data_IF_751743913431
#
_entry.id   IF_751743913431
#
_cell.length_a   1.000
_cell.length_b   1.000
_cell.length_c   1.000
_cell.angle_alpha   90.00
_cell.angle_beta   90.00
_cell.angle_gamma   90.00
#
_symmetry.space_group_name_H-M   'P 1'
#
loop_
_entity.id
_entity.type
_entity.pdbx_description
1 polymer ?
#
# COMPACT_ATOMS: atom_id res chain seq x y z
N UNK A 1 9.18 13.38 2.20
CA UNK A 1 8.69 12.06 1.89
C UNK A 1 8.56 11.34 0.43
N UNK A 2 8.44 10.19 0.19
CA UNK A 2 8.38 9.73 -0.74
C UNK A 2 7.79 10.01 -1.97
N UNK A 3 9.00 10.45 -3.27
CA UNK A 3 8.63 10.28 -4.49
C UNK A 3 7.59 12.19 -4.58
N UNK A 4 8.58 13.04 -3.38
CA UNK A 4 7.92 14.71 -3.37
C UNK A 4 8.16 15.17 -4.51
N UNK A 5 9.45 14.65 -5.50
CA UNK A 5 9.92 15.67 -6.63
C UNK A 5 8.92 15.13 -7.82
N UNK A 6 8.11 13.72 -7.68
CA UNK A 6 7.33 13.36 -8.99
C UNK A 6 5.44 13.34 -8.64
N UNK A 7 5.20 13.09 -7.39
CA UNK A 7 3.92 13.81 -6.71
C UNK A 7 3.69 14.98 -6.27
N UNK A 8 2.50 15.58 -6.45
CA UNK A 8 2.46 16.69 -6.32
C UNK A 8 1.85 16.97 -4.92
N UNK A 9 2.39 16.48 -3.42
CA UNK A 9 1.72 16.19 -2.50
C UNK A 9 1.92 17.62 -1.53
N UNK A 10 2.60 18.94 -1.98
CA UNK A 10 2.60 20.08 -1.86
C UNK A 10 1.51 20.94 -1.97
N UNK A 11 1.06 20.76 -3.68
CA UNK A 11 -0.08 21.24 -4.31
C UNK A 11 -1.34 20.59 -3.41
N UNK A 12 -1.55 19.38 -3.37
CA UNK A 12 -2.67 18.61 -2.85
C UNK A 12 -3.03 18.93 -1.82
N UNK A 13 -1.89 19.30 -0.73
CA UNK A 13 -1.69 19.39 0.65
C UNK A 13 -2.58 20.51 0.88
N UNK A 14 -2.58 21.94 -0.17
CA UNK A 14 -3.31 23.06 0.27
C UNK A 14 -4.92 22.83 0.30
N UNK A 15 -5.30 21.47 -0.13
CA UNK A 15 -6.69 21.56 0.03
C UNK A 15 -6.98 20.86 1.61
N UNK A 16 -5.91 20.81 2.39
CA UNK A 16 -6.33 20.01 3.32
C UNK A 16 -5.79 20.76 4.82
N UNK A 17 -6.01 20.25 5.77
CA UNK A 17 -5.53 21.14 6.87
C UNK A 17 -6.28 19.91 8.35
N UNK A 18 -5.21 20.20 9.18
CA UNK A 18 -5.08 18.95 10.53
C UNK A 18 -5.88 20.00 11.41
N UNK A 19 -6.81 19.60 11.91
CA UNK A 19 -7.60 20.35 13.09
C UNK A 19 -7.85 19.15 14.67
N UNK A 20 -8.20 19.81 15.43
CA UNK A 20 -8.70 18.96 16.58
C UNK A 20 -9.63 18.53 15.86
N UNK A 21 -9.87 16.74 16.77
CA UNK A 21 -10.82 16.13 16.82
C UNK A 21 -11.98 16.24 18.01
N UNK A 22 -13.00 15.35 17.84
CA UNK A 22 -13.37 15.39 19.31
C UNK A 22 -13.32 14.63 19.84
N UNK A 23 -12.08 13.76 19.83
CA UNK A 23 -11.58 12.48 20.69
C UNK A 23 -10.36 13.67 20.98
N UNK A 24 -10.18 13.83 22.26
CA UNK A 24 -9.09 14.49 23.37
C UNK A 24 -7.36 14.13 22.73
N UNK A 25 -6.33 14.89 22.16
CA UNK A 25 -5.23 14.85 22.17
C UNK A 25 -5.56 14.16 20.23
N UNK A 26 -6.53 13.81 19.62
CA UNK A 26 -6.72 13.64 18.57
C UNK A 26 -6.81 14.99 17.24
N UNK A 27 -6.67 14.66 16.09
CA UNK A 27 -6.44 15.61 15.16
C UNK A 27 -7.45 14.85 13.91
N UNK A 28 -8.18 15.56 13.24
CA UNK A 28 -8.64 15.06 11.73
C UNK A 28 -7.71 15.74 10.45
N UNK A 29 -7.56 14.81 9.73
CA UNK A 29 -7.46 15.55 8.41
C UNK A 29 -8.50 16.02 7.14
N UNK A 30 -8.85 17.05 7.22
CA UNK A 30 -10.39 18.00 7.42
C UNK A 30 -10.04 17.91 5.32
N UNK A 31 -10.78 18.16 4.83
CA UNK A 31 -10.69 18.54 3.01
C UNK A 31 -10.97 19.96 3.42
N UNK A 32 -10.74 21.29 2.92
CA UNK A 32 -11.07 22.53 3.05
C UNK A 32 -12.11 22.77 1.84
N UNK A 33 -12.08 22.10 0.61
CA UNK A 33 -13.45 22.10 -0.57
C UNK A 33 -13.02 23.46 -1.43
N UNK A 34 -12.14 24.40 -1.46
CA UNK A 34 -11.79 25.58 -2.20
C UNK A 34 -12.43 25.05 -3.34
N UNK A 35 -12.84 25.93 -4.25
CA UNK A 35 -13.30 26.15 -5.76
C UNK A 35 -12.59 25.38 -6.54
N UNK A 36 -11.04 25.45 -6.74
CA UNK A 36 -10.30 24.65 -7.45
C UNK A 36 -9.75 23.17 -6.91
N UNK A 37 -10.66 22.59 -6.01
CA UNK A 37 -10.19 21.39 -5.59
C UNK A 37 -10.62 20.12 -6.24
N UNK A 38 -11.21 20.15 -7.54
CA UNK A 38 -11.82 19.15 -8.26
C UNK A 38 -10.99 19.25 -8.97
N UNK A 39 -10.39 20.67 -9.95
CA UNK A 39 -9.42 20.33 -10.97
C UNK A 39 -7.76 20.59 -10.36
N UNK A 40 -7.82 20.74 -8.99
CA UNK A 40 -5.97 20.29 -8.22
C UNK A 40 -5.99 18.82 -8.12
N UNK A 41 -6.88 17.74 -7.71
CA UNK A 41 -6.42 16.84 -7.06
C UNK A 41 -6.89 15.80 -8.37
N UNK A 42 -7.85 16.53 -9.47
CA UNK A 42 -7.78 15.60 -10.62
C UNK A 42 -6.45 15.54 -11.32
N UNK A 43 -5.75 16.87 -11.48
CA UNK A 43 -4.37 16.44 -11.83
C UNK A 43 -3.56 16.16 -11.01
N UNK A 44 -3.47 15.83 -9.61
CA UNK A 44 -2.82 14.81 -8.55
C UNK A 44 -2.92 13.39 -8.86
N UNK A 45 -4.10 12.94 -9.33
CA UNK A 45 -4.74 11.66 -9.78
C UNK A 45 -4.36 11.04 -10.82
N UNK A 46 -3.98 11.87 -11.85
CA UNK A 46 -3.47 11.92 -13.12
C UNK A 46 -2.10 11.66 -13.48
N UNK A 47 -1.59 12.60 -12.11
CA UNK A 47 0.13 12.52 -12.36
C UNK A 47 0.69 11.44 -11.41
N UNK A 48 -0.24 10.62 -10.11
CA UNK A 48 -0.37 9.62 -9.34
C UNK A 48 -0.29 8.49 -10.38
N UNK A 49 -1.53 8.31 -11.38
CA UNK A 49 -1.21 7.05 -11.79
C UNK A 49 -0.36 7.05 -13.06
N UNK A 50 0.27 7.84 -13.27
CA UNK A 50 1.22 8.27 -14.56
C UNK A 50 2.30 7.66 -14.01
N UNK A 51 2.71 7.82 -12.50
CA UNK A 51 3.44 7.80 -12.41
C UNK A 51 3.88 6.12 -11.39
N UNK A 52 2.71 5.63 -11.04
CA UNK A 52 2.19 3.93 -11.26
C UNK A 52 2.75 3.25 -12.38
N UNK A 53 2.08 4.01 -13.98
CA UNK A 53 2.68 3.10 -14.84
C UNK A 53 3.57 3.05 -15.12
N UNK A 54 4.48 4.63 -15.05
CA UNK A 54 5.81 4.21 -15.50
C UNK A 54 6.89 3.53 -14.59
N UNK A 55 6.53 3.30 -13.11
CA UNK A 55 7.20 2.32 -12.42
C UNK A 55 6.86 1.02 -13.30
N UNK A 56 5.69 0.75 -13.36
CA UNK A 56 4.92 -0.62 -13.68
C UNK A 56 5.57 -1.33 -14.94
N UNK A 57 5.68 0.03 -16.16
CA UNK A 57 6.17 -0.41 -17.36
C UNK A 57 8.01 -0.85 -17.39
N UNK A 58 8.67 -0.34 -15.95
CA UNK A 58 10.32 -0.20 -15.75
C UNK A 58 10.18 -1.81 -15.30
N UNK A 59 8.91 -2.04 -14.19
CA UNK A 59 9.20 -3.76 -13.54
C UNK A 59 9.14 -4.77 -14.55
N UNK A 60 8.14 -4.68 -15.66
CA UNK A 60 7.59 -5.35 -16.11
C UNK A 60 8.61 -5.66 -17.66
N UNK A 61 10.04 -4.64 -17.75
CA UNK A 61 10.68 -4.81 -18.57
C UNK A 61 11.97 -5.65 -18.45
N UNK A 62 12.06 -5.86 -16.74
CA UNK A 62 13.01 -6.42 -15.68
C UNK A 62 12.91 -8.19 -16.22
N UNK A 63 11.57 -8.60 -16.35
CA UNK A 63 10.96 -9.95 -16.45
C UNK A 63 11.13 -10.52 -18.03
N UNK A 64 12.14 -11.29 -18.00
CA UNK A 64 12.24 -11.59 -19.40
C UNK A 64 11.17 -12.15 -19.94
N UNK A 65 11.31 -11.89 -21.74
CA UNK A 65 9.86 -12.21 -22.47
C UNK A 65 9.66 -14.38 -22.00
N UNK A 66 8.69 -14.27 -21.11
CA UNK A 66 7.75 -15.49 -20.94
C UNK A 66 7.72 -15.96 -22.30
N UNK A 67 8.44 -17.28 -22.46
CA UNK A 67 8.26 -17.98 -23.37
C UNK A 67 7.21 -19.07 -22.99
N UNK A 68 6.01 -19.19 -23.89
CA UNK A 68 4.97 -20.14 -23.09
C UNK A 68 5.42 -21.53 -23.12
N UNK A 69 6.09 -21.99 -23.49
CA UNK A 69 6.95 -23.29 -23.69
C UNK A 69 7.29 -23.77 -21.88
N UNK A 70 6.13 -23.93 -21.14
CA UNK A 70 6.73 -24.93 -20.03
C UNK A 70 6.09 -25.73 -19.99
N UNK A 71 6.91 -26.80 -19.97
CA UNK A 71 5.96 -28.33 -19.88
C UNK A 71 4.90 -28.38 -18.88
N UNK A 72 4.15 -29.34 -18.66
CA UNK A 72 2.97 -29.45 -18.19
C UNK A 72 3.20 -29.50 -16.27
N UNK A 73 4.19 -30.43 -16.09
CA UNK A 73 4.84 -31.06 -15.24
C UNK A 73 5.69 -30.00 -14.66
N UNK A 74 6.12 -28.83 -15.00
CA UNK A 74 7.22 -27.84 -14.16
C UNK A 74 6.59 -27.34 -13.21
N UNK A 75 7.43 -27.52 -11.79
CA UNK A 75 6.67 -26.63 -10.29
C UNK A 75 6.21 -25.01 -11.42
N UNK A 76 5.19 -24.62 -10.73
CA UNK A 76 4.69 -23.48 -10.84
C UNK A 76 5.53 -22.33 -9.91
N UNK A 77 5.96 -23.01 -8.98
CA UNK A 77 6.93 -22.04 -7.90
C UNK A 77 8.01 -22.87 -7.81
N UNK A 78 9.69 -22.01 -8.13
CA UNK A 78 10.72 -22.42 -7.65
C UNK A 78 10.28 -22.37 -5.43
N UNK A 79 11.21 -23.30 -5.16
CA UNK A 79 11.54 -24.11 -3.51
C UNK A 79 11.98 -22.78 -3.43
N UNK A 80 12.94 -21.62 -3.69
CA UNK A 80 13.10 -20.65 -3.04
C UNK A 80 11.79 -19.39 -2.54
N UNK A 81 11.46 -19.64 -3.86
CA UNK A 81 9.86 -18.53 -3.87
C UNK A 81 8.94 -19.26 -2.35
N UNK A 82 8.94 -20.10 -2.27
CA UNK A 82 8.04 -21.48 -1.57
C UNK A 82 8.49 -20.99 -0.07
N UNK A 83 10.03 -21.46 0.02
CA UNK A 83 10.93 -20.85 1.42
C UNK A 83 10.50 -19.96 1.78
N UNK A 84 10.74 -18.66 0.93
CA UNK A 84 10.94 -16.96 1.74
C UNK A 84 9.51 -17.01 1.83
N UNK A 85 8.52 -17.15 1.25
CA UNK A 85 6.87 -17.34 1.48
C UNK A 85 6.67 -17.61 2.80
N UNK A 86 7.08 -19.38 3.30
CA UNK A 86 6.99 -19.88 4.25
C UNK A 86 7.70 -18.74 4.99
N UNK A 87 9.11 -19.06 5.76
CA UNK A 87 9.49 -18.06 6.32
C UNK A 87 9.22 -16.48 7.06
N UNK A 88 9.21 -15.99 5.79
CA UNK A 88 8.36 -14.56 5.74
C UNK A 88 7.31 -14.36 6.88
N UNK A 89 5.91 -15.40 5.74
CA UNK A 89 4.78 -14.93 5.70
C UNK A 89 4.15 -16.26 7.20
N UNK A 90 4.65 -17.25 7.38
CA UNK A 90 4.16 -18.09 8.72
C UNK A 90 4.08 -17.68 10.02
N UNK A 91 5.08 -16.63 10.39
CA UNK A 91 4.50 -16.20 11.50
C UNK A 91 3.58 -15.33 11.71
N UNK A 92 2.45 -14.91 10.63
CA UNK A 92 1.50 -14.46 10.50
C UNK A 92 0.30 -15.32 9.33
N UNK A 93 0.67 -16.12 9.64
CA UNK A 93 -0.49 -17.43 8.50
C UNK A 93 -0.74 -18.71 8.77
N UNK A 94 -1.19 -19.70 8.58
CA UNK A 94 -1.22 -20.84 8.67
C UNK A 94 -1.32 -21.60 7.30
N UNK A 95 -0.85 -23.18 7.46
CA UNK A 95 -0.18 -23.94 6.54
C UNK A 95 -1.59 -24.05 5.67
N UNK A 96 -2.99 -24.09 5.83
CA UNK A 96 -4.20 -24.10 5.09
C UNK A 96 -4.70 -23.22 4.24
N UNK A 97 -4.13 -21.78 4.81
CA UNK A 97 -3.75 -20.16 4.46
C UNK A 97 -3.18 -19.90 3.39
N UNK A 98 -2.28 -20.71 3.28
CA UNK A 98 -0.77 -20.38 1.96
C UNK A 98 -1.45 -20.99 0.63
N UNK A 99 -2.36 -21.80 0.63
CA UNK A 99 -2.75 -22.37 -0.30
C UNK A 99 -3.70 -21.45 -1.03
N UNK A 100 -4.70 -20.52 -0.60
CA UNK A 100 -5.88 -20.00 -1.21
C UNK A 100 -5.01 -18.36 -1.57
N UNK A 101 -3.91 -17.86 -0.75
CA UNK A 101 -3.70 -16.96 -0.50
C UNK A 101 -1.96 -15.97 -2.00
N UNK A 102 -1.89 -16.87 -2.92
CA UNK A 102 -1.03 -17.25 -3.84
C UNK A 102 -0.61 -16.38 -4.54
N UNK A 103 -1.65 -15.33 -5.16
CA UNK A 103 -1.44 -14.25 -6.30
C UNK A 103 -1.17 -13.12 -5.46
N UNK A 104 -1.70 -12.77 -4.23
CA UNK A 104 -1.28 -11.97 -3.23
C UNK A 104 -0.16 -11.91 -2.21
N UNK A 105 0.12 -13.35 -2.13
CA UNK A 105 1.58 -13.20 -1.62
C UNK A 105 2.71 -12.91 -2.84
N UNK A 106 2.28 -13.76 -4.14
CA UNK A 106 3.51 -13.36 -5.43
C UNK A 106 3.02 -11.81 -5.32
N UNK A 107 2.13 -11.01 -5.64
CA UNK A 107 2.42 -9.52 -5.05
C UNK A 107 3.18 -8.81 -4.66
N UNK A 108 3.16 -9.17 -3.11
CA UNK A 108 4.02 -9.42 -1.90
C UNK A 108 5.44 -9.38 -2.17
N UNK A 109 5.86 -10.68 -2.86
CA UNK A 109 7.15 -11.22 -3.13
C UNK A 109 7.67 -9.95 -3.80
N UNK A 110 6.96 -9.84 -5.01
CA UNK A 110 7.65 -9.00 -6.24
C UNK A 110 7.87 -7.67 -5.55
N UNK A 111 6.97 -7.43 -4.88
CA UNK A 111 6.88 -6.04 -4.33
C UNK A 111 8.07 -5.43 -3.13
N UNK A 112 8.03 -6.02 -2.51
CA UNK A 112 8.69 -6.39 -1.08
C UNK A 112 10.16 -7.11 -0.84
N UNK A 113 10.65 -8.33 -1.73
CA UNK A 113 11.33 -9.06 -1.22
C UNK A 113 12.45 -8.36 -1.74
N UNK A 114 13.81 -8.46 -0.56
CA UNK A 114 15.17 -8.18 -0.48
C UNK A 114 15.88 -8.40 -1.65
N UNK A 115 15.72 -9.39 -1.88
CA UNK A 115 16.30 -10.52 -3.32
C UNK A 115 15.94 -9.57 -4.54
N UNK A 116 16.56 -9.38 -5.36
CA UNK A 116 16.31 -8.88 -6.66
C UNK A 116 15.48 -9.96 -7.66
N UNK A 117 16.63 -11.24 -7.58
CA UNK A 117 16.07 -12.14 -8.43
C UNK A 117 14.55 -12.97 -7.96
N UNK A 118 14.50 -12.68 -6.89
CA UNK A 118 13.62 -13.34 -6.47
C UNK A 118 12.06 -12.46 -6.53
N UNK A 119 12.25 -11.28 -6.41
CA UNK A 119 11.18 -10.38 -7.20
C UNK A 119 11.02 -10.59 -8.27
N UNK A 120 11.70 -10.85 -9.62
CA UNK A 120 11.82 -10.68 -10.58
C UNK A 120 11.11 -12.20 -11.07
N UNK A 121 11.79 -13.22 -10.05
CA UNK A 121 11.05 -14.44 -10.46
C UNK A 121 9.32 -14.53 -9.83
N UNK A 122 8.91 -13.90 -8.62
CA UNK A 122 7.64 -13.68 -8.24
C UNK A 122 6.83 -13.14 -9.11
N UNK A 123 6.92 -12.09 -10.14
CA UNK A 123 6.63 -11.48 -11.28
C UNK A 123 6.50 -12.16 -12.30
N UNK A 124 7.23 -12.82 -12.71
CA UNK A 124 7.45 -13.68 -14.26
C UNK A 124 6.39 -14.96 -13.53
N UNK A 125 6.44 -15.45 -12.51
CA UNK A 125 4.90 -16.88 -11.73
C UNK A 125 3.65 -15.97 -11.74
N UNK A 126 4.06 -14.62 -11.55
CA UNK A 126 2.72 -13.99 -11.35
C UNK A 126 1.80 -13.65 -13.27
N UNK A 127 2.79 -12.98 -13.54
CA UNK A 127 1.90 -13.24 -15.49
C UNK A 127 1.88 -14.39 -15.46
N UNK A 128 2.65 -15.38 -15.60
CA UNK A 128 2.05 -16.95 -16.02
C UNK A 128 1.17 -17.37 -15.22
N UNK A 129 0.52 -17.49 -13.62
CA UNK A 129 -0.78 -17.55 -13.59
C UNK A 129 -1.82 -16.46 -14.26
N UNK A 130 -1.39 -15.56 -14.39
CA UNK A 130 -1.98 -14.55 -14.73
C UNK A 130 -2.64 -14.88 -16.38
N UNK A 131 -1.80 -15.84 -17.21
CA UNK A 131 -2.42 -15.94 -18.46
C UNK A 131 -3.28 -17.20 -18.62
N UNK A 132 -3.29 -18.08 -17.20
CA UNK A 132 -3.08 -19.34 -17.41
C UNK A 132 -4.45 -19.45 -16.71
N UNK A 133 -4.98 -18.17 -15.83
CA UNK A 133 -6.22 -17.81 -14.83
C UNK A 133 -6.94 -16.52 -15.86
N UNK A 134 -7.94 -16.59 -16.10
CA UNK A 134 -8.55 -15.07 -16.41
C UNK A 134 -8.98 -14.32 -14.71
N UNK A 135 -7.76 -13.20 -14.83
CA UNK A 135 -7.75 -12.37 -13.32
C UNK A 135 -8.83 -11.69 -13.17
N UNK A 136 -9.46 -11.65 -14.39
CA UNK A 136 -10.83 -10.40 -14.60
C UNK A 136 -11.66 -11.38 -13.93
N UNK A 137 -11.41 -12.29 -13.92
CA UNK A 137 -12.28 -13.48 -13.20
C UNK A 137 -12.17 -13.54 -11.32
N UNK A 138 -10.54 -13.21 -11.41
CA UNK A 138 -10.20 -12.80 -10.13
C UNK A 138 -10.26 -11.87 -9.33
N UNK A 139 -10.07 -10.99 -10.36
CA UNK A 139 -10.34 -9.06 -9.47
C UNK A 139 -12.12 -9.04 -8.69
N UNK A 140 -12.89 -10.39 -8.63
CA UNK A 140 -13.78 -10.00 -7.89
C UNK A 140 -14.07 -11.28 -6.85
N UNK A 141 -12.64 -12.15 -7.34
CA UNK A 141 -13.27 -13.41 -6.16
C UNK A 141 -12.88 -13.05 -4.45
N UNK A 142 -14.17 -12.37 -3.84
CA UNK A 142 -14.17 -12.09 -2.36
C UNK A 142 -14.75 -13.13 -1.76
N UNK A 143 -13.49 -14.42 -1.60
CA UNK A 143 -13.89 -15.23 -0.27
C UNK A 143 -13.52 -15.09 1.29
N UNK A 144 -14.98 -14.72 2.10
CA UNK A 144 -15.30 -13.99 3.11
C UNK A 144 -15.14 -11.64 3.02
N UNK A 145 -14.31 -11.90 4.29
CA UNK A 145 -14.33 -10.04 4.29
C UNK A 145 -13.11 -9.48 3.41
N UNK A 146 -12.09 -10.18 3.11
CA UNK A 146 -10.58 -9.79 2.78
C UNK A 146 -9.78 -10.70 1.70
N UNK A 147 -10.46 -11.07 1.12
CA UNK A 147 -9.76 -11.71 -0.43
C UNK A 147 -10.14 -11.08 -1.71
N UNK A 148 -8.77 -10.31 -2.25
CA UNK A 148 -8.79 -9.49 -3.28
C UNK A 148 -7.54 -9.50 -3.69
N UNK A 149 -6.70 -9.45 -5.09
CA UNK A 149 -5.84 -8.85 -5.64
C UNK A 149 -6.05 -7.22 -5.43
N UNK A 150 -7.35 -6.37 -5.11
CA UNK A 150 -7.38 -5.52 -5.18
C UNK A 150 -7.45 -4.98 -4.16
N UNK A 151 -7.27 -5.35 -3.14
CA UNK A 151 -7.68 -5.20 -1.74
C UNK A 151 -5.87 -5.00 -1.50
N UNK A 152 -4.83 -5.28 -1.71
CA UNK A 152 -3.56 -5.43 -1.59
C UNK A 152 -3.43 -4.06 -1.75
N UNK A 153 -3.55 -3.36 -3.24
CA UNK A 153 -3.40 -2.33 -4.22
C UNK A 153 -4.11 -1.12 -2.71
N UNK A 154 -4.67 -1.72 -2.79
CA UNK A 154 -6.67 -0.67 -1.82
C UNK A 154 -5.56 -0.02 -0.67
N UNK A 155 -5.29 -1.01 0.34
CA UNK A 155 -4.53 -0.61 1.30
C UNK A 155 -3.20 -0.12 1.32
N UNK A 156 -2.14 -0.37 0.66
CA UNK A 156 -1.19 0.08 0.55
C UNK A 156 -1.25 1.72 -0.20
N UNK A 157 -2.50 2.00 -1.22
CA UNK A 157 -2.72 3.12 -1.54
C UNK A 157 -2.99 3.96 -0.21
N UNK A 158 -3.93 3.58 0.33
CA UNK A 158 -4.63 4.28 1.32
C UNK A 158 -3.27 4.97 2.48
N UNK A 159 -2.70 3.77 2.61
CA UNK A 159 -1.93 4.54 3.64
C UNK A 159 -0.85 5.21 3.42
N UNK A 160 -0.36 5.08 2.06
CA UNK A 160 0.41 5.63 1.45
C UNK A 160 0.43 7.30 1.01
N UNK A 161 -1.06 7.14 0.38
CA UNK A 161 -1.40 8.77 0.78
C UNK A 161 -1.70 9.19 2.02
N UNK A 162 -2.74 8.45 3.01
CA UNK A 162 -2.38 9.20 4.10
C UNK A 162 -1.27 9.69 4.53
N UNK A 163 -0.08 9.02 4.56
CA UNK A 163 1.26 9.15 5.12
C UNK A 163 1.63 10.59 4.51
N UNK A 164 1.63 10.54 3.32
CA UNK A 164 2.54 11.74 2.51
C UNK A 164 1.61 12.54 2.53
N UNK A 165 0.61 12.78 2.56
CA UNK A 165 -0.62 13.97 2.57
C UNK A 165 -0.26 14.24 3.81
N UNK A 166 -0.26 13.77 5.17
CA UNK A 166 -0.24 13.98 6.90
C UNK A 166 0.76 14.82 6.62
N UNK A 167 2.05 14.18 6.44
CA UNK A 167 3.47 14.94 6.16
C UNK A 167 3.70 15.90 5.04
N UNK A 168 3.07 16.32 4.56
CA UNK A 168 2.86 17.70 3.37
C UNK A 168 2.13 18.57 4.27
N UNK A 169 0.79 18.43 4.23
CA UNK A 169 0.30 19.29 5.26
C UNK A 169 0.43 19.74 6.85
N UNK A 170 1.32 18.82 7.56
CA UNK A 170 2.33 19.19 8.88
C UNK A 170 3.35 20.14 8.53
N UNK A 171 4.37 20.21 6.87
CA UNK A 171 5.04 20.35 6.39
C UNK A 171 4.39 22.01 6.41
N UNK A 172 3.38 22.45 5.86
CA UNK A 172 2.82 24.06 6.38
C UNK A 172 2.00 24.50 7.38
N UNK A 173 2.05 23.60 8.47
CA UNK A 173 1.82 24.35 9.94
C UNK A 173 2.77 24.59 10.76
N UNK A 174 2.71 25.56 11.36
CA UNK A 174 3.46 25.63 12.75
C UNK A 174 3.53 24.92 13.87
N UNK A 175 3.27 23.96 14.06
CA UNK A 175 3.28 23.37 14.95
C UNK A 175 3.00 21.70 14.28
N UNK A 176 3.55 21.10 14.68
CA UNK A 176 3.99 19.64 14.62
C UNK A 176 3.01 18.94 15.22
N UNK A 177 1.97 17.94 14.71
CA UNK A 177 1.09 16.95 15.31
C UNK A 177 1.62 15.72 15.31
N UNK A 178 1.89 14.62 16.43
CA UNK A 178 2.28 13.10 16.25
C UNK A 178 1.70 13.14 15.23
N UNK A 179 2.21 11.81 14.07
CA UNK A 179 1.46 11.43 13.12
C UNK A 179 0.41 10.05 14.05
N UNK A 180 0.84 9.78 14.99
CA UNK A 180 0.32 8.50 16.07
C UNK A 180 -1.58 9.18 16.74
N UNK A 181 -1.57 10.49 16.49
CA UNK A 181 -2.36 11.66 16.99
C UNK A 181 -3.63 11.90 15.82
N UNK A 182 -2.97 11.48 14.04
CA UNK A 182 -3.90 11.52 13.34
C UNK A 182 -5.06 10.73 13.19
N UNK A 183 -6.23 10.76 13.31
CA UNK A 183 -7.75 10.00 13.39
C UNK A 183 -7.68 9.18 11.88
N UNK A 184 -8.03 9.75 11.13
CA UNK A 184 -8.23 9.25 9.64
C UNK A 184 -7.17 7.49 9.30
N UNK A 185 -5.99 8.01 9.83
CA UNK A 185 -4.58 7.37 9.51
C UNK A 185 -5.14 6.44 10.73
N UNK A 186 -5.07 6.73 12.16
CA UNK A 186 -4.96 5.57 13.18
C UNK A 186 -6.48 4.49 12.80
N UNK A 187 -7.65 5.50 12.51
CA UNK A 187 -8.86 4.44 12.22
C UNK A 187 -8.49 3.65 10.93
N UNK A 188 -7.73 4.48 9.97
CA UNK A 188 -7.71 3.38 8.97
C UNK A 188 -6.64 2.19 9.40
N UNK A 189 -5.41 2.41 10.05
CA UNK A 189 -4.34 1.42 10.42
C UNK A 189 -5.62 0.32 11.03
N UNK A 190 -6.24 0.76 12.23
CA UNK A 190 -6.73 -0.19 13.47
C UNK A 190 -7.62 -0.74 12.47
N UNK A 191 -8.52 -0.20 11.33
CA UNK A 191 -10.07 -0.87 10.80
C UNK A 191 -9.16 -2.12 9.59
N UNK A 192 -7.94 -1.39 9.42
CA UNK A 192 -7.63 -2.39 7.83
C UNK A 192 -6.16 -2.75 8.15
N UNK A 193 -4.94 -1.90 8.41
CA UNK A 193 -4.28 -2.69 7.71
C UNK A 193 -3.39 -3.38 8.78
N UNK A 194 -3.66 -3.57 9.88
CA UNK A 194 -3.31 -4.16 11.42
C UNK A 194 -3.97 -5.26 11.25
N UNK A 195 -5.05 -5.15 11.21
CA UNK A 195 -5.81 -6.92 11.12
C UNK A 195 -6.01 -7.86 10.78
N UNK A 196 -5.96 -8.58 11.12
CA UNK A 196 -5.69 -9.97 11.04
C UNK A 196 -7.26 -10.48 10.36
N UNK A 197 -7.51 -10.59 9.64
CA UNK A 197 -8.72 -11.02 8.95
C UNK A 197 -8.10 -12.10 8.62
N UNK A 198 -9.78 -12.80 8.24
CA UNK A 198 -9.20 -14.30 7.14
C UNK A 198 -8.56 -14.25 6.16
N UNK A 199 -7.06 -14.79 6.07
CA UNK A 199 -6.02 -14.91 5.06
C UNK A 199 -5.73 -13.05 4.91
N UNK A 200 -4.58 -12.76 5.80
CA UNK A 200 -4.34 -11.41 6.04
C UNK A 200 -2.69 -11.27 5.44
N UNK A 201 -2.43 -12.59 3.98
CA UNK A 201 -0.95 -11.71 3.52
C UNK A 201 -0.81 -10.38 2.91
N UNK A 202 -1.89 -9.80 2.27
CA UNK A 202 -2.06 -8.12 2.08
C UNK A 202 -1.32 -7.31 3.16
N UNK A 203 -1.60 -7.39 4.74
CA UNK A 203 -1.27 -6.91 5.68
C UNK A 203 0.45 -7.24 5.78
N UNK A 204 1.08 -8.09 5.81
CA UNK A 204 2.12 -8.37 6.32
C UNK A 204 3.30 -7.38 6.42
N UNK A 205 3.22 -6.95 5.31
CA UNK A 205 4.11 -5.26 5.07
C UNK A 205 3.91 -4.15 5.92
N UNK A 206 2.83 -3.81 6.09
CA UNK A 206 1.88 -2.89 7.15
C UNK A 206 2.22 -3.52 8.94
N UNK A 207 2.05 -4.45 9.13
CA UNK A 207 2.06 -5.21 10.24
C UNK A 207 3.44 -5.34 10.85
N UNK A 208 4.18 -5.74 9.50
CA UNK A 208 5.94 -5.55 9.87
C UNK A 208 6.53 -4.58 10.22
N UNK A 209 6.21 -3.22 9.59
CA UNK A 209 6.86 -1.71 9.93
C UNK A 209 6.19 -1.11 11.19
N UNK A 210 4.89 -1.39 11.59
CA UNK A 210 4.23 -0.92 12.70
C UNK A 210 3.96 -1.72 13.86
N UNK A 211 4.47 -2.33 14.06
CA UNK A 211 4.78 -3.46 14.92
C UNK A 211 5.85 -2.95 15.44
N UNK A 212 7.45 -2.88 14.57
CA UNK A 212 8.68 -2.56 14.79
C UNK A 212 8.54 -1.16 15.49
N UNK A 213 7.78 -0.20 15.58
CA UNK A 213 7.33 0.88 16.26
C UNK A 213 6.83 1.19 17.10
N UNK A 214 6.24 -0.05 17.83
CA UNK A 214 5.23 -0.35 18.40
C UNK A 214 3.80 -0.38 18.76
N UNK A 215 3.27 -0.48 17.49
CA UNK A 215 2.04 0.03 17.26
C UNK A 215 1.73 -1.08 16.51
N UNK A 216 0.62 -1.92 17.17
CA UNK A 216 0.21 -3.21 17.09
C UNK A 216 -1.22 -3.20 17.28
N UNK A 217 -1.81 -3.96 17.06
CA UNK A 217 -3.22 -4.37 16.78
C UNK A 217 -3.78 -4.17 18.69
N UNK A 218 -4.76 -2.85 18.07
CA UNK A 218 -5.14 -2.41 19.61
C UNK A 218 -5.93 -2.72 20.43
N UNK A 219 -6.35 -4.48 20.06
CA UNK A 219 -7.41 -5.31 20.74
C UNK A 219 -6.39 -6.23 21.19
N UNK A 220 -5.44 -6.67 20.91
CA UNK A 220 -4.21 -7.69 21.54
C UNK A 220 -3.32 -7.03 22.86
N UNK A 221 -3.63 -6.19 24.17
CA UNK A 221 -2.84 -6.19 24.75
C UNK A 221 -1.59 -6.95 25.30
N UNK A 222 -0.65 -7.10 24.70
CA UNK A 222 0.20 -8.32 24.69
C UNK A 222 1.45 -7.79 25.91
N UNK A 223 1.06 -6.90 26.54
CA UNK A 223 2.32 -6.58 27.55
C UNK A 223 3.36 -6.13 27.78
N UNK A 224 3.58 -5.76 26.20
CA UNK A 224 5.41 -5.65 26.02
C UNK A 224 5.12 -3.95 25.76
N UNK A 225 5.62 -3.16 26.75
CA UNK A 225 5.44 -2.30 26.98
C UNK A 225 7.13 -1.87 26.09
N UNK A 226 6.90 -1.98 24.69
CA UNK A 226 7.82 -0.80 23.72
C UNK A 226 7.16 0.11 24.08
N UNK A 227 7.75 1.58 23.70
CA UNK A 227 7.39 2.57 23.64
C UNK A 227 7.24 3.20 22.53
N UNK A 228 5.95 3.36 22.20
CA UNK A 228 5.24 3.69 20.80
C UNK A 228 6.66 4.57 20.43
N UNK A 229 7.31 4.77 18.87
CA UNK A 229 7.85 5.68 18.53
C UNK A 229 7.04 6.40 17.09
N UNK A 230 6.96 7.62 17.61
CA UNK A 230 6.41 8.78 16.08
C UNK A 230 7.66 8.58 15.03
N UNK A 231 7.52 7.99 14.13
CA UNK A 231 8.71 8.76 12.93
C UNK A 231 8.62 9.43 12.31
N UNK A 232 7.84 10.80 12.40
CA UNK A 232 7.62 12.16 12.05
C UNK A 232 8.55 12.83 13.14
N UNK A 233 8.53 12.35 14.27
CA UNK A 233 9.10 12.88 15.31
C UNK A 233 10.46 14.21 15.00
N UNK A 234 10.56 14.93 16.06
CA UNK A 234 12.04 15.67 15.92
C UNK A 234 13.47 15.58 16.18
N UNK A 235 12.95 14.11 17.28
CA UNK A 235 14.35 14.10 18.46
C UNK A 235 15.36 12.65 17.52
N UNK A 236 16.35 13.35 17.24
CA UNK A 236 17.62 12.63 16.35
C UNK A 236 18.16 11.71 17.20
N UNK A 237 18.11 10.98 17.93
CA UNK A 237 18.25 9.56 18.42
C UNK A 237 18.27 8.47 17.91
N UNK A 238 18.95 7.60 17.94
CA UNK A 238 18.86 6.38 17.27
C UNK A 238 17.55 5.54 17.14
N UNK A 239 17.05 6.02 17.86
CA UNK A 239 15.82 5.25 17.70
C UNK A 239 14.92 5.54 16.92
N UNK A 240 14.28 7.11 16.68
CA UNK A 240 13.93 8.04 16.12
C UNK A 240 14.27 7.76 14.32
N UNK A 241 16.22 8.26 14.26
CA UNK A 241 16.52 8.21 13.32
C UNK A 241 16.01 6.17 12.64
N UNK A 242 16.12 5.34 13.15
CA UNK A 242 15.63 3.99 12.47
C UNK A 242 14.21 3.72 12.48
N UNK A 243 13.36 4.56 13.38
CA UNK A 243 11.68 5.01 12.81
C UNK A 243 11.78 5.57 11.42
N UNK A 244 12.24 6.34 11.17
CA UNK A 244 12.72 7.64 10.16
C UNK A 244 13.37 7.01 8.27
N UNK A 245 14.08 5.74 9.18
CA UNK A 245 14.26 5.22 7.47
C UNK A 245 13.43 3.77 7.72
N UNK A 246 12.73 3.37 8.86
CA UNK A 246 12.03 2.48 8.47
C UNK A 246 10.57 2.99 7.56
N UNK A 247 10.05 4.05 8.14
CA UNK A 247 9.08 4.55 7.44
C UNK A 247 9.39 5.05 6.00
N UNK A 248 10.62 5.36 5.69
CA UNK A 248 10.90 5.90 4.31
C UNK A 248 11.18 4.46 3.66
N UNK A 249 11.28 3.50 4.25
CA UNK A 249 11.68 1.91 3.16
C UNK A 249 10.18 1.44 3.11
N UNK A 250 9.50 1.23 3.98
CA UNK A 250 7.45 1.31 4.15
C UNK A 250 6.91 1.84 3.00
N UNK A 251 7.38 3.03 2.53
CA UNK A 251 6.95 3.73 1.79
C UNK A 251 6.97 3.47 0.49
N UNK A 252 8.43 3.42 0.46
CA UNK A 252 9.08 2.64 -0.97
C UNK A 252 8.04 1.29 -1.17
N UNK A 253 7.90 0.33 0.19
CA UNK A 253 7.28 -1.11 -0.02
C UNK A 253 6.21 -0.84 -0.87
N UNK A 254 5.04 0.10 0.04
CA UNK A 254 3.61 0.39 -0.39
C UNK A 254 4.06 0.85 -1.75
N UNK A 255 4.66 1.82 -1.99
CA UNK A 255 4.16 2.54 -3.61
C UNK A 255 4.42 0.89 -4.74
N UNK A 256 5.66 0.10 -4.05
CA UNK A 256 6.28 -1.00 -4.78
C UNK A 256 4.73 -2.04 -5.17
N UNK A 257 3.84 -2.04 -4.08
CA UNK A 257 2.76 -3.05 -4.09
C UNK A 257 2.13 -2.16 -5.51
N UNK A 258 1.89 -0.84 -5.66
CA UNK A 258 1.20 -0.30 -6.67
C UNK A 258 1.38 -0.84 -7.60
N UNK A 259 2.81 -0.63 -7.93
CA UNK A 259 3.03 -0.58 -9.28
C UNK A 259 3.64 -2.26 -9.92
N UNK A 260 3.92 -3.05 -8.83
CA UNK A 260 3.64 -4.61 -9.13
C UNK A 260 2.04 -5.56 -9.51
N UNK A 261 1.00 -4.31 -8.92
CA UNK A 261 -0.50 -4.69 -9.29
C UNK A 261 -0.94 -4.15 -10.57
N UNK A 262 -0.14 -3.00 -10.95
CA UNK A 262 -0.43 -2.14 -12.37
C UNK A 262 0.15 -3.29 -13.53
N UNK A 263 1.22 -3.91 -12.99
CA UNK A 263 1.80 -5.00 -14.02
C UNK A 263 0.70 -5.90 -14.38
N UNK A 264 0.03 -6.39 -13.61
CA UNK A 264 -1.22 -7.30 -13.58
C UNK A 264 -2.33 -7.00 -13.63
N UNK A 265 -2.71 -5.40 -13.75
CA UNK A 265 -3.89 -5.24 -13.61
C UNK A 265 -4.68 -5.07 -14.89
N UNK A 266 -3.35 -4.22 -15.78
CA UNK A 266 -2.84 -3.82 -17.27
C UNK A 266 -2.86 -5.21 -18.06
N UNK A 267 -1.79 -6.50 -17.88
CA UNK A 267 -2.36 -7.53 -18.27
C UNK A 267 -3.96 -8.13 -18.03
N UNK A 268 -4.22 -8.24 -17.53
CA UNK A 268 -5.61 -8.80 -17.27
C UNK A 268 -6.31 -8.17 -17.76
N UNK A 269 -6.75 -6.50 -17.59
CA UNK A 269 -7.63 -6.11 -18.46
C UNK A 269 -7.33 -4.87 -19.21
N UNK A 270 -6.24 -4.73 -19.54
CA UNK A 270 -5.89 -3.34 -20.70
C UNK A 270 -5.73 -2.34 -19.91
N UNK A 271 -5.28 -1.49 -20.40
CA UNK A 271 -4.32 -0.29 -20.28
C UNK A 271 -5.61 1.01 -19.76
N UNK A 272 -6.92 0.84 -20.44
CA UNK A 272 -7.50 1.70 -20.26
C UNK A 272 -8.72 1.53 -19.16
N UNK A 273 -8.62 -0.18 -19.23
CA UNK A 273 -9.66 -0.14 -17.35
C UNK A 273 -8.82 -0.01 -16.25
N UNK A 274 -7.09 -0.29 -16.33
CA UNK A 274 -6.44 -0.13 -15.04
C UNK A 274 -6.08 1.55 -15.09
N UNK A 275 -6.08 2.61 -16.26
CA UNK A 275 -6.28 3.58 -15.98
C UNK A 275 -7.24 4.17 -15.49
N UNK A 276 -8.66 3.65 -15.28
CA UNK A 276 -9.90 4.26 -14.80
C UNK A 276 -9.97 3.78 -13.60
N UNK A 277 -9.38 2.28 -13.09
CA UNK A 277 -9.19 1.44 -12.03
C UNK A 277 -8.65 2.82 -10.82
N UNK A 278 -7.26 2.97 -11.23
CA UNK A 278 -6.28 3.76 -10.56
C UNK A 278 -7.18 5.61 -10.02
N UNK A 279 -7.44 5.75 -11.40
CA UNK A 279 -8.62 6.90 -11.13
C UNK A 279 -9.45 7.19 -9.99
N UNK A 280 -10.62 6.35 -9.97
CA UNK A 280 -11.23 5.67 -9.03
C UNK A 280 -10.80 5.41 -7.90
N UNK A 281 -10.12 4.66 -7.82
CA UNK A 281 -9.29 4.39 -6.03
C UNK A 281 -8.53 5.23 -5.97
N UNK A 282 -7.64 6.29 -6.08
CA UNK A 282 -7.25 7.66 -5.96
C UNK A 282 -8.15 8.60 -5.30
N UNK A 283 -9.05 8.83 -6.29
CA UNK A 283 -10.37 9.29 -6.10
C UNK A 283 -11.14 9.14 -4.53
N UNK A 284 -11.61 7.73 -4.25
CA UNK A 284 -11.76 7.33 -3.13
C UNK A 284 -11.16 7.62 -2.15
N UNK A 285 -9.84 7.67 -2.33
CA UNK A 285 -9.51 8.53 -0.94
C UNK A 285 -9.65 9.39 -0.32
N UNK A 286 -9.75 10.09 -1.34
CA UNK A 286 -9.79 12.14 -1.18
C UNK A 286 -11.40 12.00 -0.48
N UNK A 287 -12.23 10.97 -1.48
CA UNK A 287 -13.70 11.46 -0.82
C UNK A 287 -13.59 10.57 0.75
N UNK A 288 -12.65 10.02 1.03
CA UNK A 288 -13.08 9.21 2.79
C UNK A 288 -12.29 10.47 3.63
N UNK A 289 -11.63 11.40 2.95
CA UNK A 289 -11.12 12.57 3.75
C UNK A 289 -11.79 13.70 3.63
N UNK A 290 -13.47 13.74 2.96
CA UNK A 290 -14.36 14.92 2.93
C UNK A 290 -14.58 15.69 1.42
N UNK A 291 -13.52 15.05 0.37
CA UNK A 291 -13.34 15.85 -0.27
C UNK A 291 -14.96 16.17 -1.43
N UNK A 292 -15.18 16.79 -1.60
CA UNK A 292 -16.61 16.92 -2.40
C UNK A 292 -16.47 16.35 -3.95
N UNK A 293 -17.18 15.34 -4.97
CA UNK A 293 -17.81 15.68 -6.19
C UNK A 293 -17.64 16.70 -6.85
N UNK A 294 -16.85 16.97 -7.88
CA UNK A 294 -17.04 18.21 -8.98
C UNK A 294 -18.42 18.73 -9.60
N UNK A 295 -19.77 17.92 -8.90
CA UNK A 295 -20.96 17.90 -9.10
C UNK A 295 -21.92 18.17 -8.37
N UNK A 296 -21.43 18.59 -6.72
CA UNK A 296 -22.01 18.62 -5.32
C UNK A 296 -21.53 20.30 -5.31
#
# INVERSE_FOLDING_TARGET
>A
MHLDHKIPWKTAATHFNLVPSNTEGRFDLVALNPPSQASTLGHFSRVFSATIKEFSETELSKVPSVSPSVSPSAKLFSDDVLVFAERHFWPWTTRDQLGFAQPVMLVMIAAVAPEKSLRIEALATLLRLASEIPLSQLRNVHWGHAFGVDLVAGVALQVYVLLNLTEAVQCRQKEQTSLLNVDPLMSFLDGHALRNYDYPAQNIPHRAFWSSIGVSDLGTDTGNESAVVDPLAQDDDEIHREARNGLRQYLKDCFAILYVYDVVLRQACGSDEAEEFWAEKITAVFWMLGCKRGDD
#
